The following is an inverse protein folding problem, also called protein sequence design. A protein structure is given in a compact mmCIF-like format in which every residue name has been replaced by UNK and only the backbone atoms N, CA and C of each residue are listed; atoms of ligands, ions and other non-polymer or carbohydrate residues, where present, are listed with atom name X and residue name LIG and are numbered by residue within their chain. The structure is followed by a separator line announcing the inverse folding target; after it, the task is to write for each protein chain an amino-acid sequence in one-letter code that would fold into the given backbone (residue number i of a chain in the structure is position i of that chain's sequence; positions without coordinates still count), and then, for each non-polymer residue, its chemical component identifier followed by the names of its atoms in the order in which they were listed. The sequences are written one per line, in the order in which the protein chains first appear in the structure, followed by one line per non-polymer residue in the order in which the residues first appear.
data_IF_281375641778
#
_entry.id   IF_281375641778
#
_cell.length_a   1.000
_cell.length_b   1.000
_cell.length_c   1.000
_cell.angle_alpha   90.00
_cell.angle_beta   90.00
_cell.angle_gamma   90.00
#
_symmetry.space_group_name_H-M   'P 1'
#
loop_
_entity.id
_entity.type
_entity.pdbx_description
1 polymer ?
#
# COMPACT_ATOMS: atom_id res chain seq x y z
N UNK A 1 -53.67 7.91 -9.48
CA UNK A 1 -52.79 7.17 -9.41
C UNK A 1 -51.56 8.65 -9.57
N UNK A 2 -50.94 9.16 -8.52
CA UNK A 2 -50.45 10.28 -8.36
C UNK A 2 -48.63 9.61 -8.15
N UNK A 3 -48.16 9.52 -9.23
CA UNK A 3 -46.36 9.19 -9.31
C UNK A 3 -46.07 10.27 -9.19
N UNK A 4 -45.12 9.93 -7.66
CA UNK A 4 -44.41 11.52 -7.09
C UNK A 4 -43.29 11.31 -7.74
N UNK A 5 -42.48 11.86 -8.01
CA UNK A 5 -41.06 12.11 -8.48
C UNK A 5 -40.17 12.71 -7.88
N UNK A 6 -39.94 12.04 -6.35
CA UNK A 6 -38.98 12.28 -5.41
C UNK A 6 -37.19 11.90 -5.96
N UNK A 7 -36.83 12.70 -6.98
CA UNK A 7 -35.44 12.24 -7.27
C UNK A 7 -34.80 12.33 -5.76
N UNK A 8 -33.67 11.22 -6.02
CA UNK A 8 -32.85 10.97 -4.50
C UNK A 8 -31.94 12.10 -5.14
N UNK A 9 -32.38 13.20 -4.02
CA UNK A 9 -31.26 14.04 -3.89
C UNK A 9 -29.83 13.25 -2.99
N UNK A 10 -29.25 13.46 -3.88
CA UNK A 10 -27.69 12.48 -3.55
C UNK A 10 -27.08 13.36 -2.52
N UNK A 11 -27.61 13.10 -1.35
CA UNK A 11 -26.79 14.02 -0.11
C UNK A 11 -25.15 13.99 0.60
N UNK A 12 -24.85 14.57 0.25
CA UNK A 12 -23.26 14.53 0.15
C UNK A 12 -23.11 15.22 1.61
N UNK A 13 -22.38 14.84 2.35
CA UNK A 13 -22.05 15.05 3.95
C UNK A 13 -20.33 15.15 3.78
N UNK A 14 -20.19 16.49 4.31
CA UNK A 14 -18.29 16.29 5.00
C UNK A 14 -18.35 15.74 5.97
N UNK A 15 -17.65 14.85 6.19
CA UNK A 15 -17.15 14.12 7.62
C UNK A 15 -15.33 14.01 7.90
N UNK A 16 -15.32 13.58 9.28
CA UNK A 16 -14.17 13.26 9.38
C UNK A 16 -13.81 11.74 9.61
N UNK A 17 -13.55 11.06 8.75
CA UNK A 17 -13.75 9.74 8.52
C UNK A 17 -12.28 8.84 9.69
N UNK A 18 -11.24 9.83 10.00
CA UNK A 18 -10.13 9.07 10.43
C UNK A 18 -9.68 10.27 11.22
N UNK A 19 -9.22 10.24 12.24
CA UNK A 19 -8.24 11.06 13.57
C UNK A 19 -7.48 10.13 14.30
N UNK A 20 -6.69 11.20 14.84
CA UNK A 20 -5.66 11.41 15.57
C UNK A 20 -5.10 12.11 16.94
N UNK A 21 -4.49 12.16 17.94
CA UNK A 21 -4.22 12.99 18.48
C UNK A 21 -2.25 12.84 18.66
N UNK A 22 -1.53 13.89 18.41
CA UNK A 22 -0.17 13.91 18.86
C UNK A 22 0.42 15.13 18.65
N UNK A 23 1.79 14.85 19.27
CA UNK A 23 2.64 16.10 18.53
C UNK A 23 3.03 15.43 17.45
N UNK A 24 3.17 16.19 16.21
CA UNK A 24 3.52 16.02 15.23
C UNK A 24 4.14 17.44 14.24
N UNK A 25 4.16 18.82 14.89
CA UNK A 25 5.16 19.72 14.52
C UNK A 25 6.09 19.64 15.46
N UNK A 26 6.21 19.26 16.91
CA UNK A 26 7.72 19.31 17.78
C UNK A 26 7.62 20.02 18.48
N UNK A 27 6.38 21.03 19.05
CA UNK A 27 6.47 21.67 20.05
C UNK A 27 5.80 21.58 21.35
N UNK A 28 5.53 20.02 21.38
CA UNK A 28 5.42 19.52 22.74
C UNK A 28 4.23 19.86 23.16
N UNK A 29 3.05 20.02 22.58
CA UNK A 29 1.70 20.28 22.78
C UNK A 29 1.09 19.12 21.56
N UNK A 30 -0.36 18.32 21.87
CA UNK A 30 -0.45 17.38 20.79
C UNK A 30 -1.48 18.38 19.67
N UNK A 31 -1.53 17.87 18.25
CA UNK A 31 -2.35 17.95 17.30
C UNK A 31 -3.29 17.45 17.01
N UNK A 32 -4.31 18.19 16.77
CA UNK A 32 -5.27 17.42 16.37
C UNK A 32 -4.97 16.77 14.68
N UNK A 33 -5.04 15.61 14.31
CA UNK A 33 -4.61 15.41 12.69
C UNK A 33 -6.32 14.13 12.72
N UNK A 34 -6.49 14.78 11.49
CA UNK A 34 -7.86 14.20 10.68
C UNK A 34 -7.76 13.99 9.32
N UNK A 35 -8.27 13.26 8.82
CA UNK A 35 -8.85 13.02 7.64
C UNK A 35 -10.26 13.07 7.15
N UNK A 36 -10.73 14.38 6.82
CA UNK A 36 -12.09 15.01 6.21
C UNK A 36 -12.03 14.60 4.38
N UNK A 37 -13.51 14.11 4.39
CA UNK A 37 -13.69 13.65 2.93
C UNK A 37 -15.66 13.48 3.30
N UNK A 38 -16.18 13.41 1.79
CA UNK A 38 -16.88 13.45 1.38
C UNK A 38 -17.73 11.83 1.41
N UNK A 39 -19.27 11.97 1.97
CA UNK A 39 -19.62 10.89 1.58
C UNK A 39 -20.75 10.77 1.27
N UNK A 40 -21.24 9.89 0.47
CA UNK A 40 -22.97 9.61 -0.43
C UNK A 40 -23.70 8.90 0.55
N UNK A 41 -25.21 8.86 0.72
CA UNK A 41 -25.60 7.98 1.68
C UNK A 41 -25.74 6.82 1.07
N UNK A 42 -25.18 6.55 -0.22
CA UNK A 42 -25.52 5.26 -1.05
C UNK A 42 -24.30 4.30 -1.03
N UNK A 43 -23.28 4.90 -0.90
CA UNK A 43 -21.83 4.13 -0.73
C UNK A 43 -20.95 4.42 0.45
N UNK A 44 -20.40 3.30 0.55
CA UNK A 44 -19.23 3.58 1.33
C UNK A 44 -18.01 4.22 1.64
N UNK A 45 -17.77 4.60 -0.52
CA UNK A 45 -16.76 5.32 -0.82
C UNK A 45 -17.07 6.80 -0.71
N UNK A 46 -15.14 7.00 -0.22
CA UNK A 46 -15.32 8.74 0.64
C UNK A 46 -14.26 9.07 -0.81
N UNK A 47 -14.91 10.81 -0.92
CA UNK A 47 -14.39 11.11 -2.01
C UNK A 47 -13.77 12.32 -1.28
N UNK A 48 -12.59 13.13 -2.33
CA UNK A 48 -12.12 14.41 -1.95
C UNK A 48 -11.84 13.99 -0.31
N UNK A 49 -11.34 13.22 0.23
CA UNK A 49 -9.85 13.15 1.26
C UNK A 49 -8.59 13.65 1.45
N UNK A 50 -9.02 14.65 2.18
CA UNK A 50 -8.06 16.00 2.59
C UNK A 50 -7.09 15.27 4.19
N UNK A 51 -6.02 15.81 3.98
CA UNK A 51 -5.65 15.47 5.54
C UNK A 51 -5.54 17.19 6.20
N UNK A 52 -6.38 17.14 7.59
CA UNK A 52 -6.19 18.11 8.00
C UNK A 52 -5.24 18.27 9.04
N UNK A 53 -4.81 19.49 9.90
CA UNK A 53 -3.88 19.70 11.03
C UNK A 53 -4.31 20.51 11.55
N UNK A 54 -5.15 20.37 13.02
CA UNK A 54 -5.25 21.65 13.73
C UNK A 54 -4.21 21.63 14.71
N UNK A 55 -3.41 22.62 14.96
CA UNK A 55 -2.31 23.02 15.88
C UNK A 55 -3.08 23.27 17.40
N UNK A 56 -2.36 22.53 18.10
CA UNK A 56 -3.18 22.21 19.36
C UNK A 56 -2.62 23.36 20.55
N UNK A 57 -1.71 24.51 19.96
CA UNK A 57 -1.12 25.12 20.65
C UNK A 57 -1.89 26.72 20.10
N UNK A 58 -2.34 26.69 18.62
CA UNK A 58 -2.86 28.14 18.02
C UNK A 58 -4.05 27.48 17.87
N UNK A 59 -4.69 26.75 17.20
CA UNK A 59 -5.68 26.12 17.01
C UNK A 59 -5.95 26.55 15.37
N UNK A 60 -4.70 26.83 14.82
CA UNK A 60 -4.64 27.75 13.42
C UNK A 60 -5.11 25.76 12.34
N UNK A 61 -5.70 26.04 11.17
CA UNK A 61 -5.60 24.35 10.68
C UNK A 61 -4.76 24.71 8.82
N UNK A 62 -4.18 23.75 9.23
CA UNK A 62 -3.51 23.39 7.80
C UNK A 62 -4.15 22.32 6.76
N UNK A 63 -4.65 22.75 6.14
CA UNK A 63 -4.90 21.33 4.76
C UNK A 63 -4.53 20.91 3.71
N UNK A 64 -4.18 19.64 3.64
CA UNK A 64 -3.15 19.13 2.62
C UNK A 64 -3.74 18.45 1.68
N UNK A 65 -4.33 18.62 0.68
CA UNK A 65 -4.89 17.56 -0.62
C UNK A 65 -4.22 16.38 -1.25
N UNK A 66 -4.41 15.57 -0.93
CA UNK A 66 -3.87 14.26 -1.62
C UNK A 66 -4.15 14.07 -3.29
N UNK A 67 -2.98 13.49 -3.57
CA UNK A 67 -3.22 13.37 -4.73
C UNK A 67 -4.16 12.16 -5.48
N UNK A 68 -4.24 10.98 -4.72
CA UNK A 68 -5.22 9.91 -4.89
C UNK A 68 -5.97 10.07 -3.65
N UNK A 69 -7.49 10.85 -3.65
CA UNK A 69 -8.11 11.21 -2.53
C UNK A 69 -9.30 10.45 -2.52
N UNK A 70 -9.65 9.39 -2.91
CA UNK A 70 -10.82 9.00 -3.16
C UNK A 70 -10.83 7.22 -2.80
N UNK A 71 -11.61 6.61 -2.31
CA UNK A 71 -12.00 5.23 -1.73
C UNK A 71 -12.48 5.06 -0.66
N UNK A 72 -12.16 3.73 -0.13
CA UNK A 72 -12.61 3.38 1.04
C UNK A 72 -11.66 2.75 2.34
N UNK A 73 -12.43 2.95 3.94
CA UNK A 73 -11.70 2.45 4.82
C UNK A 73 -10.20 3.72 4.89
N UNK A 74 -10.39 5.10 4.94
CA UNK A 74 -9.21 5.19 5.18
C UNK A 74 -8.87 5.35 6.71
N UNK A 75 -7.66 5.35 6.85
CA UNK A 75 -7.32 5.61 8.38
C UNK A 75 -5.76 6.27 8.14
N UNK A 76 -5.49 6.66 9.48
CA UNK A 76 -4.37 7.30 9.76
C UNK A 76 -3.43 6.72 10.93
N UNK A 77 -1.95 6.92 11.30
CA UNK A 77 -1.33 6.45 12.40
C UNK A 77 0.17 7.61 12.24
N UNK A 78 0.04 7.89 13.10
CA UNK A 78 1.07 8.68 13.71
C UNK A 78 2.28 7.81 14.23
N UNK A 79 3.58 7.90 13.85
CA UNK A 79 4.86 7.58 14.49
C UNK A 79 6.21 8.05 13.96
N UNK A 80 7.19 7.71 14.38
CA UNK A 80 8.15 8.35 14.15
C UNK A 80 8.60 7.71 13.34
N UNK A 81 9.01 8.04 11.66
CA UNK A 81 9.80 7.60 10.70
C UNK A 81 10.87 8.26 10.14
N UNK A 82 11.23 9.38 10.95
CA UNK A 82 12.47 10.02 10.10
C UNK A 82 13.50 9.70 11.11
N UNK A 83 13.52 9.59 12.54
CA UNK A 83 14.06 9.46 13.67
C UNK A 83 14.58 10.40 14.55
N UNK A 84 13.60 11.85 14.53
CA UNK A 84 13.67 13.11 15.10
C UNK A 84 13.01 13.14 16.79
N UNK A 85 12.15 12.46 16.47
CA UNK A 85 11.29 11.78 17.87
C UNK A 85 10.14 12.76 17.65
N UNK A 86 10.14 13.62 16.47
CA UNK A 86 8.85 13.47 15.83
C UNK A 86 7.46 12.61 15.44
N UNK A 87 6.71 12.80 15.78
CA UNK A 87 5.76 11.73 15.05
C UNK A 87 5.29 12.38 13.80
N UNK A 88 5.53 11.60 12.23
CA UNK A 88 4.94 11.80 10.84
C UNK A 88 3.59 11.39 11.15
N UNK A 89 2.90 11.41 9.99
CA UNK A 89 1.74 11.17 9.59
C UNK A 89 1.93 10.20 8.46
N UNK A 90 0.74 8.84 8.84
CA UNK A 90 1.07 8.23 7.82
C UNK A 90 -0.61 8.17 7.11
N UNK A 91 -0.77 8.01 6.08
CA UNK A 91 -2.22 8.10 5.59
C UNK A 91 -2.37 6.80 4.22
N UNK A 92 -3.67 6.01 4.63
CA UNK A 92 -4.08 5.09 3.88
C UNK A 92 -5.29 4.59 4.08
N UNK A 93 -5.49 4.36 2.33
CA UNK A 93 -6.90 4.63 1.49
C UNK A 93 -6.83 3.62 0.43
N UNK A 94 -8.01 2.15 0.72
CA UNK A 94 -8.43 1.24 0.20
C UNK A 94 -8.86 1.77 -1.10
N UNK A 95 -8.15 1.49 -2.57
CA UNK A 95 -8.69 1.55 -3.91
C UNK A 95 -10.14 1.47 -4.08
N UNK A 96 -10.54 -0.34 -3.71
CA UNK A 96 -11.55 -0.68 -3.76
C UNK A 96 -11.81 -1.59 -5.43
N UNK A 97 -10.53 -1.51 -5.88
CA UNK A 97 -10.73 -2.40 -7.41
C UNK A 97 -9.79 -3.88 -6.49
N UNK A 98 -10.03 -4.89 -7.37
CA UNK A 98 -10.33 -6.13 -7.17
C UNK A 98 -8.49 -6.70 -7.31
N UNK A 99 -7.53 -5.90 -6.93
CA UNK A 99 -6.20 -6.12 -7.11
C UNK A 99 -5.63 -5.99 -6.05
N UNK A 100 -6.89 -5.58 -4.91
CA UNK A 100 -6.08 -5.31 -3.31
C UNK A 100 -5.25 -3.94 -3.43
N UNK A 101 -5.52 -2.83 -4.02
CA UNK A 101 -4.43 -1.70 -4.29
C UNK A 101 -4.78 -0.55 -3.17
N UNK A 102 -4.15 0.12 -2.45
CA UNK A 102 -3.78 0.77 -1.26
C UNK A 102 -3.27 2.45 -1.91
N UNK A 103 -3.47 3.20 -1.58
CA UNK A 103 -3.03 4.50 -1.87
C UNK A 103 -2.50 4.64 -0.25
N UNK A 104 -1.00 5.14 -0.33
CA UNK A 104 -0.20 5.30 0.93
C UNK A 104 0.16 6.43 0.89
N UNK A 105 0.45 7.42 1.89
CA UNK A 105 1.29 8.91 2.15
C UNK A 105 1.81 8.87 3.51
N UNK A 106 3.38 9.46 3.42
CA UNK A 106 3.78 9.73 4.94
C UNK A 106 4.04 10.84 5.06
N UNK A 107 3.90 12.43 5.55
CA UNK A 107 3.78 13.39 5.63
C UNK A 107 4.42 13.77 6.86
N UNK A 108 5.51 14.49 7.08
CA UNK A 108 6.66 15.55 8.01
C UNK A 108 5.57 16.72 8.29
N UNK A 109 5.47 17.36 9.58
CA UNK A 109 4.93 18.31 9.90
C UNK A 109 5.71 19.09 10.76
N UNK A 110 7.15 18.98 10.93
CA UNK A 110 7.99 19.56 11.83
C UNK A 110 7.68 20.74 11.42
N UNK A 111 7.58 21.84 12.34
CA UNK A 111 7.64 22.97 12.32
C UNK A 111 6.43 24.11 11.79
N UNK A 112 5.67 23.40 11.56
CA UNK A 112 4.05 23.55 10.88
C UNK A 112 4.53 23.99 9.48
N UNK A 113 5.69 22.84 9.08
CA UNK A 113 6.09 23.19 7.72
C UNK A 113 5.42 21.45 6.87
N UNK A 114 4.33 21.41 5.94
CA UNK A 114 3.96 19.96 5.44
C UNK A 114 5.14 19.28 4.54
N UNK A 115 5.69 18.66 4.34
CA UNK A 115 6.53 17.24 3.57
C UNK A 115 5.81 16.49 3.38
N UNK A 116 5.92 16.12 2.15
CA UNK A 116 5.67 14.71 1.73
C UNK A 116 7.08 13.59 1.93
N UNK A 117 7.09 12.55 2.63
CA UNK A 117 8.01 11.96 2.55
C UNK A 117 8.16 10.61 1.63
N UNK A 118 6.48 9.95 1.83
CA UNK A 118 6.55 8.80 1.14
C UNK A 118 5.18 8.84 0.13
N UNK A 119 5.18 8.59 -1.25
CA UNK A 119 3.92 8.27 -2.24
C UNK A 119 4.04 7.03 -3.09
N UNK A 120 2.92 6.33 -2.65
CA UNK A 120 2.32 5.02 -2.97
C UNK A 120 2.68 4.81 -4.60
N UNK A 121 2.48 5.86 -5.33
CA UNK A 121 3.16 5.89 -6.74
C UNK A 121 4.28 5.79 -7.26
N UNK A 122 4.73 7.10 -6.46
CA UNK A 122 6.49 7.32 -6.79
C UNK A 122 6.96 5.59 -6.33
N UNK A 123 6.50 4.93 -5.28
CA UNK A 123 7.12 4.32 -4.48
C UNK A 123 7.04 2.90 -6.23
N UNK A 124 5.50 2.35 -6.41
CA UNK A 124 4.91 1.73 -7.81
C UNK A 124 6.13 1.85 -8.56
N UNK A 125 6.41 2.91 -9.11
CA UNK A 125 7.36 3.30 -10.03
C UNK A 125 8.55 2.79 -9.90
N UNK A 126 9.48 3.30 -8.58
CA UNK A 126 10.21 3.06 -8.53
C UNK A 126 10.70 1.70 -8.53
N UNK A 127 9.60 0.64 -8.39
CA UNK A 127 10.03 -0.79 -7.91
C UNK A 127 9.09 -1.77 -8.71
N UNK A 128 9.51 -1.45 -10.24
CA UNK A 128 9.29 -2.72 -11.42
C UNK A 128 9.95 -3.95 -11.50
N UNK A 129 9.16 -4.73 -12.01
CA UNK A 129 9.18 -6.34 -11.95
C UNK A 129 8.64 -7.37 -13.41
N UNK A 130 9.42 -7.90 -13.86
CA UNK A 130 9.37 -8.67 -14.93
C UNK A 130 8.68 -10.33 -13.78
N UNK A 131 7.66 -10.78 -14.65
CA UNK A 131 7.51 -12.17 -13.62
C UNK A 131 7.91 -13.25 -15.02
N UNK A 132 8.29 -14.33 -15.26
CA UNK A 132 8.45 -15.00 -16.08
C UNK A 132 8.71 -16.31 -16.07
N UNK A 133 8.00 -16.81 -16.55
CA UNK A 133 7.80 -18.32 -16.40
C UNK A 133 9.04 -19.26 -17.14
N UNK A 134 9.59 -20.59 -16.34
CA UNK A 134 10.44 -20.84 -16.83
C UNK A 134 10.17 -22.62 -16.88
N UNK A 135 10.91 -23.24 -17.84
CA UNK A 135 10.67 -24.58 -17.92
C UNK A 135 10.77 -25.10 -16.12
N UNK A 136 11.06 -26.71 -16.06
CA UNK A 136 10.98 -27.13 -14.42
C UNK A 136 10.17 -26.11 -13.67
N UNK A 137 8.54 -26.13 -13.94
CA UNK A 137 8.00 -25.75 -12.84
C UNK A 137 8.44 -24.28 -12.18
N UNK A 138 9.43 -23.42 -12.98
CA UNK A 138 10.27 -21.92 -12.21
C UNK A 138 9.41 -21.21 -12.48
N UNK A 139 9.60 -20.06 -11.82
CA UNK A 139 9.04 -18.96 -12.45
C UNK A 139 10.00 -17.47 -11.67
N UNK A 140 10.59 -16.98 -12.80
CA UNK A 140 11.77 -15.59 -12.26
C UNK A 140 10.76 -14.67 -11.90
N UNK A 141 11.36 -13.61 -10.94
CA UNK A 141 10.85 -13.10 -10.21
C UNK A 141 11.89 -11.82 -10.57
N UNK A 142 12.00 -10.75 -11.43
CA UNK A 142 13.56 -9.96 -11.43
C UNK A 142 12.40 -8.13 -10.81
N UNK A 143 13.28 -7.77 -10.26
CA UNK A 143 13.43 -6.43 -9.99
C UNK A 143 14.07 -6.21 -11.33
N UNK A 144 13.33 -4.73 -11.79
CA UNK A 144 13.97 -4.41 -12.90
C UNK A 144 15.23 -2.88 -12.44
N UNK A 145 14.73 -2.53 -11.21
CA UNK A 145 15.34 -1.69 -10.68
C UNK A 145 16.74 -1.59 -10.31
N UNK A 146 16.50 -3.08 -9.01
CA UNK A 146 18.14 -3.47 -8.75
C UNK A 146 18.52 -4.31 -9.23
N UNK A 147 18.19 -5.16 -10.21
CA UNK A 147 18.17 -6.83 -11.12
C UNK A 147 18.80 -7.60 -9.83
N UNK A 148 17.77 -7.52 -9.43
CA UNK A 148 17.47 -8.85 -8.10
C UNK A 148 16.89 -9.61 -8.39
N UNK A 149 17.20 -11.22 -8.79
CA UNK A 149 16.56 -12.27 -9.14
C UNK A 149 16.22 -13.23 -8.00
N UNK A 150 15.01 -13.50 -8.26
CA UNK A 150 14.31 -14.64 -7.21
C UNK A 150 13.54 -15.50 -8.25
N UNK A 151 13.77 -17.18 -7.67
CA UNK A 151 12.99 -18.00 -8.12
C UNK A 151 11.85 -18.72 -7.43
N UNK A 152 11.27 -18.75 -7.73
CA UNK A 152 9.82 -19.48 -7.18
C UNK A 152 9.90 -21.17 -7.75
N UNK A 153 9.73 -21.24 -7.13
CA UNK A 153 9.03 -23.41 -7.51
C UNK A 153 8.08 -23.57 -7.41
N UNK A 154 6.88 -23.82 -8.55
CA UNK A 154 5.50 -23.90 -8.58
C UNK A 154 4.81 -25.30 -8.55
N UNK A 155 5.54 -25.74 -8.22
CA UNK A 155 5.70 -26.93 -8.08
C UNK A 155 4.37 -27.78 -7.32
N UNK A 156 4.17 -26.97 -6.05
CA UNK A 156 2.87 -27.02 -5.23
C UNK A 156 1.77 -26.79 -6.02
N UNK A 157 1.77 -25.80 -6.75
CA UNK A 157 0.47 -25.66 -7.63
C UNK A 157 -0.41 -27.09 -8.52
N UNK A 158 0.19 -28.24 -8.30
CA UNK A 158 -0.42 -29.16 -8.46
C UNK A 158 -0.54 -29.74 -10.24
N UNK A 159 -0.82 -30.86 -10.37
CA UNK A 159 -0.64 -31.39 -11.48
C UNK A 159 -1.44 -30.91 -12.80
N UNK A 160 -2.90 -30.60 -12.52
CA UNK A 160 -3.50 -30.22 -13.05
C UNK A 160 -3.21 -28.63 -13.73
N UNK A 161 -2.98 -27.54 -12.49
CA UNK A 161 -2.31 -26.59 -13.27
C UNK A 161 -1.29 -26.58 -14.22
N UNK A 162 0.06 -27.52 -13.50
CA UNK A 162 1.01 -27.50 -14.20
C UNK A 162 0.99 -28.16 -16.06
N UNK A 163 -0.33 -29.05 -16.01
CA UNK A 163 -0.43 -29.47 -17.02
C UNK A 163 -0.93 -28.51 -18.13
N UNK A 164 -1.57 -27.54 -17.74
CA UNK A 164 -2.05 -26.25 -18.55
C UNK A 164 -0.87 -25.72 -19.10
N UNK A 165 0.59 -25.40 -18.78
CA UNK A 165 1.81 -24.55 -18.81
C UNK A 165 2.38 -25.24 -19.63
N UNK A 166 2.77 -26.47 -19.09
CA UNK A 166 3.67 -27.35 -19.38
C UNK A 166 3.52 -28.55 -20.26
N UNK A 167 4.72 -29.52 -20.89
CA UNK A 167 4.71 -30.54 -21.37
C UNK A 167 5.05 -31.96 -21.10
N UNK A 168 5.07 -32.89 -20.70
CA UNK A 168 4.97 -34.13 -20.10
C UNK A 168 6.88 -33.91 -19.56
N UNK A 169 7.70 -33.32 -20.21
CA UNK A 169 8.95 -33.08 -19.93
C UNK A 169 9.46 -32.32 -18.95
N UNK A 170 8.37 -31.48 -18.63
CA UNK A 170 8.56 -30.20 -17.87
C UNK A 170 8.85 -28.67 -18.30
N UNK A 171 8.89 -28.86 -20.07
CA UNK A 171 9.08 -27.83 -20.53
C UNK A 171 7.52 -26.51 -21.32
N UNK A 172 7.91 -25.71 -21.05
CA UNK A 172 6.81 -24.56 -21.27
C UNK A 172 6.04 -24.92 -22.63
N UNK A 173 4.81 -25.18 -22.69
CA UNK A 173 4.46 -25.14 -23.99
C UNK A 173 4.26 -24.12 -25.15
N UNK A 174 4.21 -22.88 -24.29
CA UNK A 174 4.57 -21.20 -24.93
C UNK A 174 5.62 -20.37 -23.96
N UNK A 175 5.97 -19.30 -23.92
CA UNK A 175 6.46 -18.22 -23.48
C UNK A 175 5.09 -17.78 -22.87
N UNK A 176 5.43 -17.85 -21.09
CA UNK A 176 4.29 -17.10 -20.29
C UNK A 176 4.74 -16.37 -19.46
N UNK A 177 3.88 -15.04 -19.02
CA UNK A 177 4.89 -14.09 -18.16
C UNK A 177 3.40 -13.78 -17.21
N UNK A 178 3.99 -13.54 -15.57
CA UNK A 178 3.11 -13.45 -15.02
C UNK A 178 3.24 -11.45 -14.65
N UNK A 179 2.68 -10.92 -13.13
CA UNK A 179 2.84 -9.24 -13.35
C UNK A 179 2.84 -9.41 -11.61
N UNK A 180 3.48 -8.09 -11.13
CA UNK A 180 3.09 -7.83 -9.80
C UNK A 180 1.99 -6.76 -9.76
N UNK A 181 1.53 -6.86 -8.85
CA UNK A 181 0.11 -5.71 -8.91
C UNK A 181 1.22 -4.56 -7.84
N UNK A 182 0.52 -3.61 -7.95
CA UNK A 182 0.67 -2.33 -7.43
C UNK A 182 0.31 -2.34 -5.50
N UNK A 183 1.47 -1.48 -4.92
CA UNK A 183 1.26 -1.74 -3.45
C UNK A 183 -0.25 -2.02 -2.46
N UNK A 184 -0.32 -3.09 -2.47
CA UNK A 184 -1.32 -3.55 -1.62
C UNK A 184 -1.33 -3.65 0.27
N UNK A 185 -0.20 -3.35 0.34
CA UNK A 185 -0.14 -2.86 1.95
C UNK A 185 1.20 -2.83 2.44
N UNK A 186 1.27 -1.37 2.94
CA UNK A 186 2.38 -0.75 4.10
C UNK A 186 2.10 -0.91 5.33
N UNK A 187 2.97 -1.52 6.16
CA UNK A 187 3.06 -1.63 7.20
C UNK A 187 4.38 -1.37 8.07
N UNK A 188 3.72 -0.31 8.96
CA UNK A 188 4.85 0.36 9.83
C UNK A 188 5.28 -0.09 10.87
N UNK A 189 6.77 -1.16 10.81
CA UNK A 189 7.48 -1.74 11.81
C UNK A 189 8.55 -1.37 11.96
N UNK A 190 8.63 -0.83 13.58
CA UNK A 190 9.82 -1.15 14.30
C UNK A 190 10.76 -2.16 14.49
N UNK A 191 11.93 -3.03 13.72
CA UNK A 191 12.18 -4.08 13.46
C UNK A 191 13.92 -4.32 14.69
N UNK A 192 13.80 -3.04 15.35
CA UNK A 192 14.93 -3.20 16.09
C UNK A 192 14.58 -2.82 17.75
N UNK A 193 12.98 -2.54 17.79
CA UNK A 193 12.87 -1.87 18.98
C UNK A 193 13.21 -0.23 19.42
N UNK A 194 13.93 0.25 18.59
CA UNK A 194 14.39 1.55 18.87
C UNK A 194 13.46 2.90 18.47
N UNK A 195 12.20 2.82 18.37
CA UNK A 195 11.04 3.73 18.56
C UNK A 195 11.02 4.63 17.19
N UNK A 196 11.89 4.10 16.00
CA UNK A 196 11.47 4.25 14.89
C UNK A 196 11.46 3.54 13.58
N UNK A 197 10.25 3.60 12.93
CA UNK A 197 9.60 2.75 12.09
C UNK A 197 9.85 2.44 10.61
N UNK A 198 10.43 1.27 10.19
CA UNK A 198 10.65 1.37 8.93
C UNK A 198 9.00 0.71 8.16
N UNK A 199 9.37 0.83 6.92
CA UNK A 199 7.88 0.51 6.47
C UNK A 199 8.09 -0.87 5.60
N UNK A 200 7.27 -1.85 5.84
CA UNK A 200 7.36 -2.77 5.26
C UNK A 200 5.71 -3.18 3.92
N UNK A 201 6.49 -2.84 2.53
CA UNK A 201 5.60 -3.01 1.48
C UNK A 201 5.38 -4.18 0.92
N UNK A 202 4.08 -4.03 0.63
CA UNK A 202 3.24 -5.89 -0.07
C UNK A 202 3.53 -5.25 -1.53
N UNK A 203 3.46 -6.38 -2.54
CA UNK A 203 3.04 -6.44 -4.07
C UNK A 203 3.28 -7.58 -4.08
N UNK A 204 1.31 -7.93 -4.65
CA UNK A 204 1.26 -9.62 -4.95
C UNK A 204 2.04 -10.16 -6.22
N UNK A 205 2.34 -11.11 -6.59
CA UNK A 205 2.82 -11.98 -7.23
C UNK A 205 1.90 -12.53 -8.18
N UNK A 206 1.72 -12.41 -9.30
CA UNK A 206 0.35 -13.08 -9.57
C UNK A 206 0.68 -13.49 -11.28
N UNK A 207 0.35 -14.52 -11.67
CA UNK A 207 0.63 -15.86 -12.06
C UNK A 207 0.27 -15.42 -13.83
N UNK A 208 -1.29 -16.13 -14.51
CA UNK A 208 -1.88 -16.18 -15.42
C UNK A 208 -3.06 -14.94 -15.63
N UNK A 209 -3.29 -14.77 -14.37
CA UNK A 209 -4.26 -13.76 -14.24
C UNK A 209 -4.24 -13.64 -13.02
N UNK A 210 -5.11 -12.07 -12.38
CA UNK A 210 -4.89 -11.39 -11.09
C UNK A 210 -5.58 -12.73 -9.96
N UNK A 211 -6.60 -13.58 -10.09
CA UNK A 211 -6.36 -14.32 -8.95
C UNK A 211 -5.41 -15.49 -8.49
N UNK A 212 -4.97 -15.58 -9.27
CA UNK A 212 -3.58 -16.82 -9.52
C UNK A 212 -2.09 -16.01 -8.90
N UNK A 213 -2.57 -16.27 -7.52
CA UNK A 213 -1.26 -15.89 -6.23
C UNK A 213 -0.37 -16.58 -6.78
N UNK A 214 0.75 -16.40 -7.04
CA UNK A 214 2.26 -16.98 -6.96
C UNK A 214 2.88 -16.34 -5.41
N UNK A 215 2.68 -16.00 -4.52
CA UNK A 215 3.85 -14.99 -3.47
C UNK A 215 3.07 -13.18 -3.53
N UNK A 216 4.43 -12.92 -2.51
CA UNK A 216 4.36 -11.36 -2.41
C UNK A 216 6.04 -10.72 -2.31
N UNK A 217 5.95 -9.68 -2.84
CA UNK A 217 7.41 -9.22 -2.68
C UNK A 217 6.95 -8.66 -1.02
N UNK A 218 7.94 -8.43 -0.52
CA UNK A 218 7.98 -8.27 0.83
C UNK A 218 9.13 -7.47 0.78
N UNK A 219 8.82 -6.10 0.47
CA UNK A 219 10.24 -4.61 0.80
C UNK A 219 10.43 -3.96 1.26
N UNK A 220 11.30 -3.95 2.44
CA UNK A 220 11.40 -3.14 3.78
C UNK A 220 12.39 -2.19 3.30
N UNK A 221 11.71 -0.63 3.67
CA UNK A 221 12.35 0.57 3.46
C UNK A 221 13.17 1.53 4.91
N UNK A 222 13.76 1.53 4.66
CA UNK A 222 14.33 2.50 5.98
C UNK A 222 14.97 4.22 5.25
N UNK A 223 14.08 4.82 6.25
CA UNK A 223 14.23 6.25 6.22
C UNK A 223 16.34 6.34 6.58
N UNK A 224 16.71 6.95 5.59
CA UNK A 224 18.46 7.24 5.77
C UNK A 224 18.72 9.11 5.78
N UNK A 225 17.51 9.54 6.50
CA UNK A 225 17.78 11.23 6.83
C UNK A 225 17.27 12.11 5.44
N UNK A 226 16.54 11.31 4.30
CA UNK A 226 16.59 12.22 3.37
C UNK A 226 15.05 11.30 2.40
N UNK A 227 15.50 9.96 2.17
CA UNK A 227 14.06 9.51 1.98
C UNK A 227 13.78 7.94 2.42
N UNK A 228 13.15 7.42 1.77
CA UNK A 228 12.72 6.13 2.47
C UNK A 228 13.80 5.02 1.25
N UNK A 229 14.91 4.04 1.30
CA UNK A 229 15.29 3.16 0.74
C UNK A 229 15.44 1.87 0.98
N UNK A 230 15.65 0.90 -0.11
CA UNK A 230 15.72 -0.09 0.03
C UNK A 230 16.78 -0.61 1.05
N UNK A 231 16.07 -1.40 2.31
CA UNK A 231 16.53 -1.87 3.30
C UNK A 231 17.09 -3.11 2.89
N UNK A 232 16.26 -3.99 2.76
CA UNK A 232 15.80 -5.48 2.38
C UNK A 232 14.58 -5.59 1.27
N UNK A 233 14.62 -7.17 0.85
CA UNK A 233 13.88 -7.68 -0.19
C UNK A 233 13.50 -9.25 -0.38
N UNK A 234 12.37 -9.40 0.00
CA UNK A 234 12.20 -11.24 -0.11
C UNK A 234 10.55 -11.22 -0.96
N UNK A 235 10.62 -12.57 -1.43
CA UNK A 235 9.18 -13.48 -1.70
C UNK A 235 9.16 -14.06 -1.35
N UNK A 236 7.83 -14.08 -0.25
CA UNK A 236 7.00 -14.66 0.49
C UNK A 236 6.09 -15.86 -0.21
N UNK A 237 6.06 -17.00 -0.03
CA UNK A 237 5.42 -18.17 -0.55
C UNK A 237 4.03 -18.72 0.64
N UNK A 238 3.03 -19.17 -0.35
CA UNK A 238 2.56 -20.14 0.47
C UNK A 238 3.24 -21.43 1.31
N UNK A 239 3.63 -21.79 2.08
CA UNK A 239 3.34 -23.07 2.80
C UNK A 239 2.73 -24.07 1.58
N UNK A 240 3.07 -25.34 1.58
CA UNK A 240 2.52 -26.65 1.07
C UNK A 240 2.55 -27.70 1.67
N UNK A 241 1.40 -28.60 1.71
CA UNK A 241 1.37 -29.73 2.53
C UNK A 241 2.55 -30.78 2.01
N UNK A 242 3.06 -31.13 3.16
CA UNK A 242 3.66 -32.22 2.73
C UNK A 242 2.97 -33.50 2.89
N UNK A 243 3.26 -34.33 1.53
CA UNK A 243 2.29 -35.89 1.88
C UNK A 243 3.74 -36.80 2.42
N UNK A 244 3.78 -36.90 4.03
CA UNK A 244 4.31 -37.71 4.60
C UNK A 244 3.39 -39.06 4.83
#
# INVERSE_FOLDING_TARGET
MLYSPYYSLDQRTLMIVSSAWGDVNGDGIPDHVYLAGVTTTDSPFIQKITLVIQDGRTGMFQYIPLTSNAGYNPTLFLGDFTGDGIKDIMISIASGGSGGMMYYYIYSYVGNIPKLLFDYDVFNEAYQYQVVYKDDYKVDVINTTTGIKYVIDITYKGQDYLNEIYDADGKLKAPLEGFVNPLSGLYPIDFDANGVYELLAYQRISGRFAADALGYLQTTLKWNSRNFVLMNQYVAILGSETLL
#
